data_IF_317481945091
#
_entry.id   IF_317481945091
#
_cell.length_a   1.000
_cell.length_b   1.000
_cell.length_c   1.000
_cell.angle_alpha   90.00
_cell.angle_beta   90.00
_cell.angle_gamma   90.00
#
_symmetry.space_group_name_H-M   'P 1'
#
loop_
_entity.id
_entity.type
_entity.pdbx_description
1 polymer ?
#
# COMPACT_ATOMS: atom_id res chain seq x y z
N UNK A 1 16.23 -7.95 5.12
CA UNK A 1 15.37 -6.87 5.41
C UNK A 1 14.54 -6.88 3.82
N UNK A 2 13.60 -6.36 3.89
CA UNK A 2 12.10 -6.76 2.73
C UNK A 2 12.65 -5.62 1.25
N UNK A 3 11.74 -6.07 0.56
CA UNK A 3 12.19 -5.32 -1.21
C UNK A 3 11.27 -3.71 -0.46
N UNK A 4 10.28 -3.79 0.59
CA UNK A 4 9.64 -2.31 0.65
C UNK A 4 10.69 -1.50 2.16
N UNK A 5 11.99 -2.25 2.44
CA UNK A 5 11.83 -1.36 3.78
C UNK A 5 12.96 0.07 3.71
N UNK A 6 13.46 0.21 1.94
CA UNK A 6 13.85 1.52 1.80
C UNK A 6 12.74 2.49 1.43
N UNK A 7 11.77 1.77 0.94
CA UNK A 7 10.31 3.05 0.57
C UNK A 7 10.13 2.98 1.26
N UNK A 8 9.70 2.51 2.52
CA UNK A 8 9.05 2.64 3.77
C UNK A 8 9.97 3.40 4.49
N UNK A 9 11.25 3.71 4.67
CA UNK A 9 12.06 4.89 5.46
C UNK A 9 11.65 5.89 4.57
N UNK A 10 11.65 6.11 3.40
CA UNK A 10 11.73 7.48 2.49
C UNK A 10 10.21 7.96 2.84
N UNK A 11 9.19 6.80 2.82
CA UNK A 11 8.32 7.52 2.94
C UNK A 11 7.82 8.18 4.36
N UNK A 12 8.47 7.42 5.48
CA UNK A 12 8.46 8.26 7.17
C UNK A 12 9.22 9.46 7.13
N UNK A 13 10.48 9.60 5.83
CA UNK A 13 10.76 10.84 5.74
C UNK A 13 10.33 12.04 4.89
N UNK A 14 8.83 11.72 4.74
CA UNK A 14 8.03 12.59 3.57
C UNK A 14 8.35 12.54 2.40
N UNK A 15 9.37 11.62 1.78
CA UNK A 15 9.51 11.44 1.07
C UNK A 15 8.19 10.52 -0.22
N UNK A 16 7.95 10.96 -1.81
CA UNK A 16 7.56 10.31 -2.45
C UNK A 16 8.44 9.30 -3.14
N UNK A 17 8.05 7.82 -3.50
CA UNK A 17 8.91 6.54 -4.36
C UNK A 17 8.19 6.49 -5.09
N UNK A 18 8.60 6.15 -6.27
CA UNK A 18 8.21 5.00 -7.39
C UNK A 18 9.34 3.90 -7.32
N UNK A 19 8.44 2.69 -7.72
CA UNK A 19 8.83 1.54 -7.76
C UNK A 19 8.15 0.71 -8.76
N UNK A 20 8.63 -0.58 -8.89
CA UNK A 20 7.87 -1.59 -10.00
C UNK A 20 7.88 -2.35 -9.20
N UNK A 21 6.84 -2.83 -8.85
CA UNK A 21 5.87 -4.07 -7.81
C UNK A 21 6.13 -5.17 -9.12
N UNK A 22 6.40 -6.35 -8.57
CA UNK A 22 6.28 -7.98 -8.75
C UNK A 22 5.32 -8.60 -8.49
N UNK A 23 4.80 -9.73 -8.81
CA UNK A 23 3.83 -10.48 -9.01
C UNK A 23 2.24 -10.08 -9.12
N UNK A 24 1.35 -10.74 -9.28
CA UNK A 24 -0.09 -10.61 -9.86
C UNK A 24 -1.19 -10.68 -8.73
N UNK A 25 -0.59 -10.11 -7.31
CA UNK A 25 -1.95 -10.26 -6.25
C UNK A 25 -2.77 -9.13 -6.87
N UNK A 26 -2.36 -8.15 -7.59
CA UNK A 26 -3.25 -6.78 -7.60
C UNK A 26 -3.56 -6.46 -9.15
N UNK A 27 -3.79 -7.74 -9.91
CA UNK A 27 -3.81 -7.89 -11.36
C UNK A 27 -5.24 -7.14 -11.46
N UNK A 28 -5.42 -6.45 -12.43
CA UNK A 28 -6.63 -5.72 -12.64
C UNK A 28 -6.25 -4.29 -12.38
N UNK A 29 -5.48 -3.60 -11.22
CA UNK A 29 -5.62 -2.71 -10.86
C UNK A 29 -4.03 -2.03 -10.76
N UNK A 30 -3.03 -3.20 -10.76
CA UNK A 30 -1.41 -3.15 -10.53
C UNK A 30 -0.69 -3.99 -11.53
N UNK A 31 -0.47 -4.43 -12.68
CA UNK A 31 0.10 -5.45 -13.21
C UNK A 31 1.77 -5.40 -12.73
N UNK A 32 2.20 -6.74 -12.54
CA UNK A 32 3.71 -6.64 -12.31
C UNK A 32 4.59 -6.09 -12.98
N UNK A 33 5.48 -5.18 -12.81
CA UNK A 33 6.25 -4.51 -13.78
C UNK A 33 5.93 -3.40 -14.33
N UNK A 34 4.79 -2.60 -13.76
CA UNK A 34 4.26 -1.23 -13.93
C UNK A 34 5.22 -0.29 -12.72
N UNK A 35 5.19 1.12 -13.28
CA UNK A 35 6.07 2.10 -12.03
C UNK A 35 4.44 2.65 -11.53
N UNK A 36 4.65 2.60 -10.09
CA UNK A 36 3.88 2.84 -9.29
C UNK A 36 4.37 4.26 -8.80
N UNK A 37 4.02 4.99 -8.12
CA UNK A 37 4.25 6.46 -7.58
C UNK A 37 2.94 6.45 -6.40
N UNK A 38 3.95 5.75 -5.11
CA UNK A 38 3.33 6.44 -3.63
C UNK A 38 3.93 7.48 -3.08
N UNK A 39 2.83 8.18 -2.59
CA UNK A 39 2.98 9.35 -2.05
C UNK A 39 2.97 9.24 -0.39
N UNK A 40 3.79 10.16 0.92
CA UNK A 40 3.50 9.87 2.13
C UNK A 40 2.04 9.86 2.56
N UNK A 41 1.42 9.36 3.59
CA UNK A 41 0.56 9.54 4.16
C UNK A 41 0.61 10.40 5.48
N UNK A 42 0.18 11.60 5.78
CA UNK A 42 0.52 12.39 6.76
C UNK A 42 -1.08 12.22 7.13
N UNK A 43 -1.78 12.16 6.86
CA UNK A 43 -3.65 12.19 7.27
C UNK A 43 -4.64 10.76 7.46
N UNK A 44 -4.18 9.82 7.67
CA UNK A 44 -4.99 8.96 7.24
C UNK A 44 -6.44 8.70 7.32
N UNK A 45 -7.28 10.10 7.93
CA UNK A 45 -8.57 10.13 7.81
C UNK A 45 -8.77 10.57 5.76
N UNK A 46 -7.79 10.40 5.24
CA UNK A 46 -7.88 10.59 3.68
C UNK A 46 -8.48 9.09 3.22
N UNK A 47 -7.83 8.63 3.82
CA UNK A 47 -7.93 6.94 2.81
C UNK A 47 -9.25 6.05 2.94
N UNK A 48 -9.23 5.65 1.86
CA UNK A 48 -11.05 5.00 1.62
C UNK A 48 -10.56 3.42 0.84
N UNK A 49 -11.65 3.21 1.16
CA UNK A 49 -11.74 1.55 0.64
C UNK A 49 -11.71 1.87 -1.05
N UNK A 50 -10.70 0.88 -1.52
CA UNK A 50 -10.56 0.76 -2.61
C UNK A 50 -9.06 1.80 -3.02
N UNK A 51 -8.38 2.15 -1.89
CA UNK A 51 -7.40 2.85 -2.11
C UNK A 51 -5.86 1.78 -2.44
N UNK A 52 -4.86 2.23 -2.59
CA UNK A 52 -3.92 1.29 -3.20
C UNK A 52 -2.70 1.67 -2.01
N UNK A 53 -2.50 0.97 -1.05
CA UNK A 53 -1.32 1.53 -0.07
C UNK A 53 -0.49 0.31 0.19
N UNK A 54 1.10 1.26 0.50
CA UNK A 54 1.85 0.60 0.96
C UNK A 54 1.89 0.46 2.26
N UNK A 55 1.85 -0.76 2.82
CA UNK A 55 1.77 -1.05 4.40
C UNK A 55 1.89 -2.34 4.74
N UNK A 56 2.31 -2.78 6.31
CA UNK A 56 2.99 -3.40 6.68
C UNK A 56 1.44 -4.76 7.77
N UNK A 57 1.22 -5.51 6.83
CA UNK A 57 0.35 -6.22 8.35
C UNK A 57 1.20 -7.74 8.91
N UNK A 58 0.81 -7.70 10.39
CA UNK A 58 2.08 -8.52 11.05
C UNK A 58 3.61 -8.55 10.46
N UNK A 59 4.02 -8.93 10.28
CA UNK A 59 5.62 -9.00 9.86
C UNK A 59 5.55 -9.07 8.13
N UNK A 60 5.00 -8.74 7.38
CA UNK A 60 4.97 -8.90 6.04
C UNK A 60 4.52 -7.62 5.07
N UNK A 61 4.98 -7.07 4.55
CA UNK A 61 4.99 -5.63 3.32
C UNK A 61 4.05 -6.09 2.41
N UNK A 62 2.98 -4.89 1.61
CA UNK A 62 2.39 -5.22 1.12
C UNK A 62 2.17 -3.94 -0.18
N UNK A 63 2.29 -3.83 -1.30
CA UNK A 63 1.14 -2.80 -1.74
C UNK A 63 -0.39 -3.24 -2.38
N UNK A 64 -1.19 -3.33 -1.51
CA UNK A 64 -2.54 -3.80 -1.38
C UNK A 64 -3.46 -3.20 -1.27
N UNK A 65 -4.79 -3.55 -1.40
CA UNK A 65 -6.06 -2.37 -0.88
C UNK A 65 -6.20 -2.62 0.23
N UNK A 66 -7.16 -1.39 0.26
CA UNK A 66 -7.87 -1.42 1.27
C UNK A 66 -9.17 -1.77 1.21
N UNK A 67 -9.55 -2.61 2.13
CA UNK A 67 -10.81 -3.37 1.76
C UNK A 67 -12.09 -3.28 2.93
N UNK A 68 -11.66 -2.28 4.02
CA UNK A 68 -12.87 -1.59 4.51
C UNK A 68 -12.46 -0.83 5.27
N UNK A 69 -13.24 0.10 5.77
CA UNK A 69 -12.28 1.32 6.79
C UNK A 69 -13.79 1.28 7.71
N UNK A 70 -12.65 0.84 9.21
CA UNK A 70 -13.50 1.17 10.02
C UNK A 70 -13.13 2.25 11.26
N UNK A 71 -13.71 3.02 11.73
CA UNK A 71 -12.43 4.24 12.26
C UNK A 71 -11.38 4.20 11.86
N UNK A 72 -10.05 3.95 13.20
CA UNK A 72 -9.22 4.18 12.54
C UNK A 72 -8.19 3.19 12.02
N UNK A 73 -9.05 1.79 11.88
CA UNK A 73 -8.43 0.71 11.46
C UNK A 73 -8.69 0.47 9.78
N UNK A 74 -7.88 -0.20 8.90
CA UNK A 74 -8.02 -0.91 7.73
C UNK A 74 -7.74 -1.82 7.55
N UNK A 75 -8.51 -2.62 6.94
CA UNK A 75 -8.80 -4.47 6.31
C UNK A 75 -7.99 -4.00 4.78
N UNK A 76 -7.07 -4.95 5.23
CA UNK A 76 -5.60 -4.60 3.73
C UNK A 76 -6.27 -6.14 2.95
N UNK A 77 -6.32 -6.09 2.09
CA UNK A 77 -6.49 -7.28 0.88
C UNK A 77 -5.98 -6.88 -0.41
N UNK A 78 -5.83 -8.30 -1.12
CA UNK A 78 -5.03 -7.96 -2.64
C UNK A 78 -6.53 -7.87 -3.64
N UNK A 79 -6.13 -7.42 -4.68
CA UNK A 79 -7.37 -7.60 -5.97
C UNK A 79 -8.14 -8.73 -6.35
N UNK A 80 -7.91 -10.40 -5.68
CA UNK A 80 -8.19 -11.56 -6.15
C UNK A 80 -8.94 -11.81 -4.98
N UNK A 81 -9.33 -11.34 -4.25
CA UNK A 81 -10.77 -11.66 -3.05
C UNK A 81 -9.83 -12.26 -1.82
N UNK A 82 -8.33 -12.06 -1.78
CA UNK A 82 -7.91 -12.23 -0.58
C UNK A 82 -7.52 -11.21 0.24
N UNK A 83 -7.77 -11.39 1.88
CA UNK A 83 -7.69 -10.34 2.80
C UNK A 83 -6.14 -10.88 3.22
N UNK A 84 -5.39 -9.99 4.24
CA UNK A 84 -4.58 -9.85 5.03
C UNK A 84 -4.69 -9.77 5.96
N UNK A 85 -5.78 -9.14 6.58
CA UNK A 85 -5.75 -8.57 7.79
C UNK A 85 -6.35 -6.91 8.57
N UNK A 86 -5.80 -6.82 9.23
CA UNK A 86 -6.15 -5.67 10.15
C UNK A 86 -5.33 -4.38 10.55
N UNK A 87 -5.11 -3.69 10.37
CA UNK A 87 -3.73 -2.51 10.79
C UNK A 87 -4.66 -1.52 11.21
N UNK A 88 -3.54 -0.35 12.17
CA UNK A 88 -3.81 1.08 11.87
C UNK A 88 -3.23 1.63 11.42
N UNK A 89 -3.39 2.87 11.69
CA UNK A 89 -2.76 3.99 10.86
C UNK A 89 -0.70 3.73 11.11
N UNK A 90 -0.41 3.23 12.05
CA UNK A 90 0.83 2.86 12.02
C UNK A 90 1.33 1.78 10.80
N UNK A 91 0.62 1.78 10.53
CA UNK A 91 0.80 0.20 9.24
C UNK A 91 1.02 0.29 7.95
N UNK A 92 0.32 1.61 7.62
CA UNK A 92 -0.02 2.62 6.15
C UNK A 92 1.12 3.82 5.97
N UNK A 93 1.72 3.16 5.10
CA UNK A 93 3.09 4.50 5.03
C UNK A 93 2.82 4.93 4.22
N UNK A 94 2.35 4.75 3.19
CA UNK A 94 1.98 5.52 1.31
C UNK A 94 0.68 5.19 1.12
N UNK A 95 0.27 5.94 -0.11
CA UNK A 95 -0.85 5.83 -1.13
C UNK A 95 -0.25 5.94 -2.18
N UNK A 96 -0.82 4.62 -2.92
CA UNK A 96 -0.42 4.73 -4.44
C UNK A 96 -1.34 5.67 -5.36
N UNK A 97 -0.84 6.96 -6.08
CA UNK A 97 -1.54 8.18 -6.77
C UNK A 97 -1.37 7.62 -8.07
N UNK A 98 -0.12 7.07 -8.80
CA UNK A 98 -0.23 6.71 -10.04
C UNK A 98 0.20 5.14 -10.67
N UNK A 99 -0.59 4.87 -11.79
CA UNK A 99 0.06 3.66 -11.80
C UNK A 99 0.43 3.99 -13.57
N UNK A 100 2.02 3.52 -13.73
CA UNK A 100 2.15 4.02 -15.23
C UNK A 100 2.99 2.51 -15.99
N UNK A 101 2.89 2.33 -17.45
CA UNK A 101 3.57 1.44 -18.25
C UNK A 101 5.00 1.05 -17.85
#
# INVERSE_FOLDING_TARGET
>A
MSWASEHISKLKEGETVKFRPQGGSMTGKVESGQLVTVEPVSDHSELSKGDIVLCKVGKAEYLHLIKKVTGIRFLIGNNKGKTNGWVGEEGIFGKCVSVEA
#
